data_IF_393057400447
#
_entry.id   IF_393057400447
#
_cell.length_a   1.000
_cell.length_b   1.000
_cell.length_c   1.000
_cell.angle_alpha   90.00
_cell.angle_beta   90.00
_cell.angle_gamma   90.00
#
_symmetry.space_group_name_H-M   'P 1'
#
loop_
_entity.id
_entity.type
_entity.pdbx_description
1 polymer ?
#
# COMPACT_ATOMS: atom_id res chain seq x y z
N UNK A 1 5.94 0.54 -16.33
CA UNK A 1 6.48 -0.99 -15.56
C UNK A 1 5.27 -1.84 -15.58
N UNK A 2 4.99 -3.24 -15.61
CA UNK A 2 3.88 -4.29 -15.63
C UNK A 2 4.27 -4.44 -14.15
N UNK A 3 3.46 -4.09 -13.23
CA UNK A 3 3.57 -4.91 -11.81
C UNK A 3 2.58 -5.85 -11.46
N UNK A 4 2.79 -7.03 -12.50
CA UNK A 4 1.81 -8.17 -12.27
C UNK A 4 2.21 -8.69 -10.82
N UNK A 5 1.31 -8.36 -9.88
CA UNK A 5 1.48 -8.95 -8.28
C UNK A 5 0.58 -9.67 -8.30
N UNK A 6 1.00 -11.01 -7.27
CA UNK A 6 -0.44 -11.59 -7.13
C UNK A 6 -1.23 -11.29 -5.48
N UNK A 7 -2.26 -11.91 -5.39
CA UNK A 7 -3.11 -11.17 -4.35
C UNK A 7 -2.22 -11.12 -2.78
N UNK A 8 -1.61 -11.73 -2.41
CA UNK A 8 -0.84 -12.15 -1.35
C UNK A 8 0.00 -10.89 -1.41
N UNK A 9 1.05 -10.88 -2.05
CA UNK A 9 2.02 -9.31 -2.77
C UNK A 9 1.49 -8.56 -2.57
N UNK A 10 0.23 -7.96 -3.09
CA UNK A 10 -0.76 -6.86 -2.84
C UNK A 10 -1.13 -6.50 -1.82
N UNK A 11 -1.63 -7.77 -0.82
CA UNK A 11 -1.96 -7.41 0.50
C UNK A 11 -0.68 -6.94 1.43
N UNK A 12 0.25 -7.67 1.21
CA UNK A 12 1.72 -7.45 2.16
C UNK A 12 2.20 -5.89 1.77
N UNK A 13 1.72 -5.35 0.31
CA UNK A 13 2.44 -4.00 0.19
C UNK A 13 1.83 -2.95 0.39
N UNK A 14 0.55 -3.23 0.40
CA UNK A 14 -0.73 -2.43 1.01
C UNK A 14 -1.00 -2.25 2.20
N UNK A 15 -0.54 -3.36 2.96
CA UNK A 15 -0.21 -3.49 4.61
C UNK A 15 0.58 -2.38 5.06
N UNK A 16 1.96 -2.65 4.52
CA UNK A 16 3.14 -1.77 4.70
C UNK A 16 2.85 -0.21 4.80
N UNK A 17 2.13 -0.02 3.40
CA UNK A 17 1.59 1.35 3.21
C UNK A 17 1.29 1.93 4.07
N UNK A 18 0.18 1.37 4.40
CA UNK A 18 -0.95 1.76 5.35
C UNK A 18 -0.21 2.19 7.26
N UNK A 19 0.44 1.28 6.96
CA UNK A 19 1.10 0.86 8.24
C UNK A 19 2.10 2.17 8.51
N UNK A 20 2.92 2.32 7.49
CA UNK A 20 3.49 3.48 7.21
C UNK A 20 3.01 4.71 7.50
N UNK A 21 1.59 5.11 7.37
CA UNK A 21 1.06 6.26 7.57
C UNK A 21 0.40 6.35 8.94
N UNK A 22 -0.09 5.12 9.16
CA UNK A 22 -1.25 5.42 10.57
C UNK A 22 -0.81 4.86 11.77
N UNK A 23 0.61 4.48 11.86
CA UNK A 23 1.41 3.76 12.59
C UNK A 23 3.04 4.04 12.46
N UNK A 24 3.37 5.14 12.45
CA UNK A 24 4.79 5.56 12.17
C UNK A 24 5.09 4.91 13.36
N UNK A 25 5.26 5.15 14.55
CA UNK A 25 6.04 4.69 15.72
C UNK A 25 6.34 3.29 15.75
N UNK A 26 5.25 2.30 14.63
CA UNK A 26 6.04 0.78 14.78
C UNK A 26 6.34 -0.02 13.65
N UNK A 27 6.59 1.31 13.03
CA UNK A 27 7.14 1.18 11.49
C UNK A 27 8.64 1.57 11.49
N UNK A 28 9.65 0.58 10.59
CA UNK A 28 9.20 -0.69 9.45
C UNK A 28 8.85 -1.66 11.03
N UNK A 29 7.77 -2.90 10.05
CA UNK A 29 7.08 -3.89 11.02
C UNK A 29 8.08 -5.05 11.32
N UNK A 30 8.03 -6.13 11.85
CA UNK A 30 8.63 -6.99 11.87
C UNK A 30 7.29 -8.31 11.62
N UNK A 31 7.86 -9.42 11.07
CA UNK A 31 7.35 -10.32 10.14
C UNK A 31 5.94 -11.05 10.76
N UNK A 32 5.98 -11.09 12.34
CA UNK A 32 4.63 -11.12 12.87
C UNK A 32 3.38 -10.31 13.04
N UNK A 33 4.21 -8.72 13.11
CA UNK A 33 3.76 -7.62 13.06
C UNK A 33 2.66 -7.22 11.67
N UNK A 34 3.43 -7.35 10.29
CA UNK A 34 2.78 -7.49 9.09
C UNK A 34 1.95 -8.84 8.78
N UNK A 35 2.10 -9.79 8.98
CA UNK A 35 1.50 -10.81 9.65
C UNK A 35 0.09 -10.66 10.06
N UNK A 36 -0.19 -10.22 10.81
CA UNK A 36 -1.60 -9.65 12.07
C UNK A 36 -2.15 -8.18 10.85
N UNK A 37 -1.40 -7.80 10.47
CA UNK A 37 -1.66 -6.28 9.72
C UNK A 37 -2.65 -7.06 8.53
N UNK A 38 -1.84 -7.88 7.49
CA UNK A 38 -2.37 -8.58 6.78
C UNK A 38 -3.84 -9.46 7.13
N UNK A 39 -4.11 -9.74 8.00
CA UNK A 39 -5.15 -10.79 8.70
C UNK A 39 -6.11 -9.65 9.00
N UNK A 40 -6.16 -8.21 9.29
CA UNK A 40 -6.75 -7.61 10.10
C UNK A 40 -8.46 -8.03 9.78
N UNK A 41 -9.45 -8.25 10.36
CA UNK A 41 -10.75 -8.02 10.25
C UNK A 41 -11.61 -7.11 9.73
N UNK A 42 -10.80 -5.92 9.90
CA UNK A 42 -11.15 -4.29 9.17
C UNK A 42 -10.22 -4.01 8.69
N UNK A 43 -10.59 -3.16 7.61
CA UNK A 43 -9.83 -2.27 6.63
C UNK A 43 -9.47 -3.58 5.08
N UNK A 44 -9.96 -4.56 5.24
CA UNK A 44 -9.56 -5.59 4.70
C UNK A 44 -11.19 -6.19 3.87
N UNK A 45 -10.58 -6.09 2.54
CA UNK A 45 -11.43 -7.20 1.55
C UNK A 45 -10.82 -7.88 0.60
N UNK A 46 -10.76 -9.32 0.06
CA UNK A 46 -11.15 -9.98 1.10
C UNK A 46 -10.58 -10.10 2.26
N UNK A 47 -11.27 -10.20 3.85
CA UNK A 47 -10.39 -10.61 4.44
C UNK A 47 -9.59 -11.68 4.43
N UNK A 48 -8.65 -11.87 4.85
CA UNK A 48 -7.43 -12.98 4.55
C UNK A 48 -6.71 -13.79 5.83
N UNK A 49 -6.44 -15.43 5.99
CA UNK A 49 -5.64 -15.29 7.09
C UNK A 49 -4.65 -16.83 6.13
N UNK A 50 -3.67 -15.51 6.32
CA UNK A 50 -2.41 -15.83 5.95
C UNK A 50 -1.59 -16.45 6.60
N UNK A 51 -0.71 -17.08 6.67
CA UNK A 51 0.28 -17.85 7.23
C UNK A 51 1.78 -17.22 7.52
N UNK A 52 2.49 -17.01 8.04
CA UNK A 52 3.36 -16.22 8.25
C UNK A 52 4.83 -16.38 7.28
N UNK A 53 4.68 -17.77 6.93
CA UNK A 53 5.64 -18.08 5.53
C UNK A 53 5.12 -17.64 4.25
N UNK A 54 3.54 -17.66 4.21
CA UNK A 54 3.54 -17.26 2.99
C UNK A 54 3.58 -15.65 2.93
N UNK A 55 3.51 -14.94 4.08
CA UNK A 55 3.58 -13.30 4.44
C UNK A 55 5.14 -13.19 3.78
N UNK A 56 5.90 -14.32 4.33
CA UNK A 56 7.58 -14.07 4.65
C UNK A 56 7.75 -14.38 2.84
N UNK A 57 7.37 -15.29 1.77
CA UNK A 57 7.67 -15.66 0.54
C UNK A 57 7.27 -14.06 -0.38
N UNK A 58 6.02 -13.48 -0.02
CA UNK A 58 5.65 -12.47 -0.65
C UNK A 58 6.47 -11.05 -0.57
N UNK A 59 7.13 -11.50 0.95
CA UNK A 59 7.76 -9.95 1.13
C UNK A 59 9.52 -10.31 0.19
N UNK A 60 9.88 -11.53 0.22
CA UNK A 60 11.36 -11.82 -0.15
C UNK A 60 10.90 -11.50 -1.70
N UNK A 61 10.03 -11.70 -2.41
CA UNK A 61 9.59 -11.56 -4.22
C UNK A 61 9.28 -10.21 -3.88
N UNK A 62 9.30 -9.27 -3.20
CA UNK A 62 8.48 -7.80 -3.30
C UNK A 62 10.24 -7.14 -2.94
N UNK A 63 10.55 -7.64 -2.20
CA UNK A 63 12.29 -7.12 -2.13
C UNK A 63 13.01 -7.07 -3.43
N UNK A 64 12.91 -8.45 -4.04
CA UNK A 64 14.06 -8.92 -5.28
C UNK A 64 13.38 -7.71 -5.80
N UNK A 65 12.21 -7.76 -6.35
CA UNK A 65 11.70 -6.37 -6.98
C UNK A 65 12.00 -5.33 -6.60
N UNK A 66 12.53 -4.59 -5.57
CA UNK A 66 13.15 -3.63 -4.86
C UNK A 66 11.59 -2.65 -4.31
N UNK A 67 10.76 -3.86 -4.26
CA UNK A 67 9.42 -2.81 -3.41
C UNK A 67 9.15 -2.92 -2.10
N UNK A 68 10.15 -3.43 -1.58
CA UNK A 68 10.31 -4.07 0.05
C UNK A 68 11.62 -3.93 0.24
N UNK A 69 11.68 -2.95 1.53
CA UNK A 69 13.19 -3.21 1.77
C UNK A 69 13.37 -3.82 3.14
N UNK A 70 14.10 -5.03 3.40
CA UNK A 70 14.50 -5.33 4.81
C UNK A 70 15.27 -4.36 5.72
N UNK A 71 15.13 -3.42 6.89
CA UNK A 71 15.78 -2.56 7.69
C UNK A 71 16.46 -3.42 8.84
N UNK A 72 17.78 -3.91 9.06
CA UNK A 72 17.96 -3.91 10.71
C UNK A 72 17.64 -2.73 11.51
N UNK A 73 17.48 -3.36 12.75
CA UNK A 73 16.64 -2.06 13.23
C UNK A 73 18.14 -1.72 14.48
N UNK A 74 18.80 -0.50 14.52
CA UNK A 74 20.18 -0.52 15.04
C UNK A 74 20.33 -1.19 16.39
N UNK A 75 20.40 -2.64 16.66
CA UNK A 75 20.79 -3.07 17.76
C UNK A 75 19.61 -4.57 18.21
N UNK A 76 18.33 -4.33 16.90
CA UNK A 76 17.96 -5.60 17.12
C UNK A 76 17.85 -6.73 16.31
N UNK A 77 18.03 -7.85 16.19
CA UNK A 77 17.71 -8.81 15.80
C UNK A 77 17.03 -9.24 14.90
N UNK A 78 16.02 -8.77 14.95
CA UNK A 78 14.28 -9.30 14.32
C UNK A 78 14.36 -8.21 13.08
N UNK A 79 14.22 -8.77 11.51
CA UNK A 79 14.10 -8.44 10.35
C UNK A 79 12.90 -7.25 10.69
N UNK A 80 13.02 -6.53 10.12
CA UNK A 80 11.84 -5.28 10.05
C UNK A 80 11.67 -5.09 8.42
N UNK A 81 10.84 -5.00 8.11
CA UNK A 81 10.38 -4.49 6.72
C UNK A 81 9.56 -3.04 6.23
N UNK A 82 10.06 -2.32 5.20
CA UNK A 82 9.30 -1.30 4.89
C UNK A 82 9.59 -1.51 3.49
N UNK A 83 7.85 -0.57 3.34
CA UNK A 83 7.82 -0.61 1.53
C UNK A 83 8.49 0.30 0.98
N UNK A 84 9.23 0.46 -0.44
CA UNK A 84 9.95 1.24 -0.79
C UNK A 84 9.09 1.86 -1.95
N UNK A 85 7.81 1.73 -2.43
CA UNK A 85 6.93 2.36 -3.40
C UNK A 85 7.22 4.08 -3.69
N UNK A 86 6.87 4.33 -2.39
CA UNK A 86 7.10 5.98 -2.42
C UNK A 86 8.88 6.08 -3.32
N UNK A 87 10.06 5.11 -2.42
CA UNK A 87 11.24 6.12 -3.44
C UNK A 87 11.08 5.93 -4.73
N UNK A 88 10.31 4.44 -4.99
CA UNK A 88 9.86 4.30 -6.96
C UNK A 88 9.38 5.42 -7.66
N UNK A 89 8.45 5.45 -6.75
CA UNK A 89 7.39 6.70 -7.62
C UNK A 89 7.76 7.45 -7.71
N UNK A 90 8.74 8.27 -6.16
CA UNK A 90 8.99 9.54 -6.47
C UNK A 90 10.45 9.95 -7.07
N UNK A 91 11.34 8.97 -7.04
CA UNK A 91 12.15 9.50 -8.08
C UNK A 91 12.30 9.42 -9.50
N UNK A 92 10.69 8.72 -10.25
CA UNK A 92 10.60 8.27 -11.55
C UNK A 92 9.46 9.12 -11.68
N UNK A 93 8.67 9.30 -11.01
CA UNK A 93 6.91 10.38 -11.46
C UNK A 93 6.46 11.30 -10.31
N UNK A 94 7.20 12.14 -9.61
CA UNK A 94 6.87 12.60 -8.72
C UNK A 94 5.45 12.39 -7.39
N UNK A 95 5.23 11.01 -7.21
CA UNK A 95 4.22 10.55 -6.59
C UNK A 95 3.66 11.20 -5.11
N UNK A 96 2.85 11.44 -5.04
CA UNK A 96 2.15 11.97 -3.76
C UNK A 96 1.65 11.67 -2.29
N UNK A 97 1.43 11.50 -1.63
CA UNK A 97 1.61 11.00 -0.14
C UNK A 97 -0.47 10.60 -0.64
N UNK A 98 -1.17 11.63 -0.99
CA UNK A 98 -2.61 11.63 -1.50
C UNK A 98 -2.64 10.16 -2.51
N UNK A 99 -2.19 10.47 -3.78
CA UNK A 99 -1.74 9.16 -4.23
C UNK A 99 -1.72 7.67 -3.56
N UNK A 100 -0.33 7.37 -2.79
CA UNK A 100 -0.11 6.84 -2.31
C UNK A 100 -1.57 6.18 -1.24
N UNK A 101 -1.95 6.67 -0.65
CA UNK A 101 -2.89 7.08 0.06
C UNK A 101 -4.43 5.62 -0.45
N UNK A 102 -4.82 6.54 -1.91
CA UNK A 102 -5.25 6.30 -2.77
C UNK A 102 -4.89 4.75 -2.88
N UNK A 103 -3.62 4.50 -3.74
CA UNK A 103 -3.56 2.93 -3.90
C UNK A 103 -3.45 1.83 -2.67
N UNK A 104 -3.54 2.63 -1.57
CA UNK A 104 -3.22 1.71 -0.25
C UNK A 104 -4.81 0.76 0.13
N UNK A 105 -5.92 1.77 -0.32
CA UNK A 105 -6.78 1.36 0.44
C UNK A 105 -7.40 0.43 -1.05
N UNK A 106 -6.99 0.77 -2.30
CA UNK A 106 -7.50 -0.17 -3.45
C UNK A 106 -6.78 -1.42 -3.42
N UNK A 107 -5.59 -1.35 -2.98
CA UNK A 107 -4.89 -2.53 -2.26
C UNK A 107 -5.78 -3.84 -1.69
N UNK A 108 -6.21 -2.87 -0.37
CA UNK A 108 -6.08 -3.83 0.56
C UNK A 108 -7.78 -4.09 0.47
N UNK A 109 -8.98 -3.14 -0.30
CA UNK A 109 -10.29 -3.48 -0.39
C UNK A 109 -10.67 -3.24 -1.93
N UNK A 110 -10.00 -3.29 -2.83
CA UNK A 110 -10.49 -3.58 -4.25
C UNK A 110 -10.83 -2.69 -5.09
N UNK A 111 -11.66 -2.49 -5.57
CA UNK A 111 -12.48 -1.71 -6.89
C UNK A 111 -13.14 -0.63 -5.44
N UNK A 112 -13.10 0.68 -5.41
CA UNK A 112 -14.11 1.36 -4.38
C UNK A 112 -14.87 2.63 -5.24
N UNK A 113 -15.64 3.15 -4.62
CA UNK A 113 -16.54 4.52 -5.43
C UNK A 113 -15.26 5.57 -4.65
N UNK A 114 -15.44 6.67 -5.51
CA UNK A 114 -14.69 7.71 -4.75
C UNK A 114 -15.10 8.12 -3.61
N UNK A 115 -16.75 8.48 -3.36
CA UNK A 115 -17.08 8.63 -1.98
C UNK A 115 -16.61 7.77 -0.65
N UNK A 116 -16.49 6.56 -1.14
CA UNK A 116 -15.61 5.13 0.00
C UNK A 116 -14.02 5.78 0.25
N UNK A 117 -14.05 6.26 -0.96
CA UNK A 117 -12.34 6.19 -0.89
C UNK A 117 -11.94 7.43 -0.36
N UNK A 118 -12.05 8.72 -0.37
CA UNK A 118 -12.30 9.68 0.72
C UNK A 118 -12.63 9.14 2.37
N UNK A 119 -13.73 8.65 2.53
CA UNK A 119 -13.63 8.36 3.73
C UNK A 119 -12.53 7.55 4.30
N UNK A 120 -12.08 6.11 3.28
CA UNK A 120 -11.57 5.24 4.06
C UNK A 120 -9.76 5.69 3.62
N UNK A 121 -9.93 6.61 2.89
CA UNK A 121 -8.02 7.13 3.29
C UNK A 121 -7.88 8.17 4.49
N UNK A 122 -9.16 9.30 4.92
CA UNK A 122 -9.37 9.79 6.12
C UNK A 122 -7.71 9.86 7.15
N UNK A 123 -7.54 8.27 7.25
CA UNK A 123 -6.56 8.06 8.46
C UNK A 123 -5.23 8.05 7.81
N UNK A 124 -4.88 8.07 6.46
CA UNK A 124 -4.21 8.33 5.44
C UNK A 124 -3.49 9.91 5.02
N UNK A 125 -4.50 10.35 4.73
CA UNK A 125 -4.48 11.53 4.13
C UNK A 125 -6.14 12.05 3.59
N UNK A 126 -6.25 13.33 4.68
CA UNK A 126 -7.80 14.00 4.35
C UNK A 126 -7.66 14.46 3.09
N UNK A 127 -8.67 14.51 2.38
CA UNK A 127 -8.77 15.28 1.16
C UNK A 127 -9.64 16.04 1.45
N UNK A 128 -9.68 17.77 1.40
CA UNK A 128 -10.32 19.17 1.77
C UNK A 128 -11.55 18.89 0.98
N UNK A 129 -11.62 18.75 -0.39
CA UNK A 129 -12.51 18.88 -0.96
C UNK A 129 -12.82 17.22 -1.95
N UNK A 130 -13.91 16.99 -2.21
CA UNK A 130 -14.26 16.11 -3.73
C UNK A 130 -13.10 16.27 -4.91
N UNK A 131 -13.40 17.69 -5.14
CA UNK A 131 -12.74 17.74 -6.44
C UNK A 131 -10.77 17.27 -6.42
N UNK A 132 -10.60 17.77 -4.82
CA UNK A 132 -8.80 17.07 -4.68
C UNK A 132 -8.58 15.98 -4.86
N UNK A 133 -9.64 14.59 -4.58
CA UNK A 133 -9.96 13.67 -4.49
C UNK A 133 -9.63 13.37 -6.07
N UNK A 134 -11.27 13.70 -6.65
CA UNK A 134 -10.94 13.63 -7.81
C UNK A 134 -9.73 13.45 -9.03
N UNK A 135 -9.34 14.87 -8.61
CA UNK A 135 -7.62 15.41 -9.21
C UNK A 135 -6.68 14.31 -8.84
N UNK A 136 -6.67 13.70 -7.84
CA UNK A 136 -5.65 12.88 -7.52
C UNK A 136 -6.40 11.55 -8.22
N UNK A 137 -7.58 11.42 -8.49
CA UNK A 137 -8.10 10.27 -9.16
C UNK A 137 -7.75 10.31 -10.91
N UNK A 138 -7.76 11.18 -11.36
CA UNK A 138 -7.29 11.64 -12.77
C UNK A 138 -5.82 11.40 -13.32
N UNK A 139 -4.75 12.02 -11.99
CA UNK A 139 -3.71 12.42 -12.11
C UNK A 139 -3.29 10.65 -12.16
N UNK A 140 -3.96 9.67 -11.32
CA UNK A 140 -3.76 8.27 -11.11
C UNK A 140 -4.09 7.32 -12.49
N UNK A 141 -5.07 7.97 -13.14
CA UNK A 141 -5.50 6.95 -14.21
C UNK A 141 -5.26 7.59 -15.38
N UNK A 142 -4.76 8.87 -16.04
CA UNK A 142 -4.42 9.77 -17.06
C UNK A 142 -3.18 10.48 -17.30
N UNK A 143 -2.68 10.78 -16.30
CA UNK A 143 -1.60 11.87 -16.22
C UNK A 143 -0.22 11.46 -16.16
N UNK A 144 -0.48 9.71 -15.29
CA UNK A 144 1.01 9.00 -15.67
C UNK A 144 1.42 8.17 -16.86
N UNK A 145 2.56 8.52 -16.95
CA UNK A 145 3.52 7.63 -18.21
C UNK A 145 2.38 5.67 -18.20
N UNK A 146 2.59 5.46 -16.68
CA UNK A 146 2.26 4.07 -16.47
C UNK A 146 0.62 4.53 -15.51
N UNK A 147 -0.55 4.24 -16.17
CA UNK A 147 -2.13 4.31 -15.46
C UNK A 147 -1.71 3.30 -14.60
N UNK A 148 -2.36 4.18 -13.13
CA UNK A 148 -2.09 3.48 -11.69
C UNK A 148 -3.32 2.68 -11.41
N UNK A 149 -4.61 3.34 -12.33
CA UNK A 149 -6.16 2.97 -12.10
C UNK A 149 -6.25 3.20 -13.32
N UNK A 150 -7.61 2.12 -12.82
CA UNK A 150 -8.66 1.91 -14.15
C UNK A 150 -10.05 2.40 -13.66
N UNK A 151 -11.12 3.11 -14.33
CA UNK A 151 -12.19 3.44 -13.64
C UNK A 151 -12.80 2.53 -14.36
N UNK A 152 -13.96 1.80 -13.39
CA UNK A 152 -14.83 0.85 -14.24
C UNK A 152 -16.02 1.36 -14.78
N UNK A 153 -16.84 0.46 -15.37
CA UNK A 153 -18.05 0.98 -15.74
C UNK A 153 -19.10 1.59 -14.88
N UNK A 154 -19.76 2.22 -14.69
CA UNK A 154 -20.94 2.18 -13.91
C UNK A 154 -21.82 1.05 -13.97
#
# INVERSE_FOLDING_TARGET
>A
MELNLSPVEVRVLGALIEKEFTTPDSYPLSLNALTNACNQKTSREPVMNLSENLVLEAVETLARRGLVAQRAGSGSRVPKYAHRLDHRLREEENFSRAELAVLSILMLRGPQTAGELRIRTNRMHEFGSSHELEQTLKALAEERDAPCLLQLPR
#
